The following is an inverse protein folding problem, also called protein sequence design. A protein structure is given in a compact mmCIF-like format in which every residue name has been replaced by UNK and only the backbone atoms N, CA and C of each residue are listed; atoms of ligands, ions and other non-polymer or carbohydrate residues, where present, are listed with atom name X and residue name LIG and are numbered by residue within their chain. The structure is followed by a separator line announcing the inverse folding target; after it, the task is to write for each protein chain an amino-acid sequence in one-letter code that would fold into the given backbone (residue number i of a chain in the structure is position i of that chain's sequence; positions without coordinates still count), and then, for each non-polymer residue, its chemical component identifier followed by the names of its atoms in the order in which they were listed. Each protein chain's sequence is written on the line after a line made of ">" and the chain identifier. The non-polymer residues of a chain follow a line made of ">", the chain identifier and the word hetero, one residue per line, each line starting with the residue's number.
data_IF_208758715818
#
_entry.id   IF_208758715818
#
_cell.length_a   1.000
_cell.length_b   1.000
_cell.length_c   1.000
_cell.angle_alpha   90.00
_cell.angle_beta   90.00
_cell.angle_gamma   90.00
#
_symmetry.space_group_name_H-M   'P 1'
#
loop_
_entity.id
_entity.type
_entity.pdbx_description
1 polymer ?
#
# COMPACT_ATOMS: atom_id res chain seq x y z
N UNK A 1 -17.27 34.63 -65.89
CA UNK A 1 -17.54 33.84 -66.55
C UNK A 1 -16.76 32.40 -66.29
N UNK A 2 -17.04 31.28 -65.82
CA UNK A 2 -16.58 30.44 -64.94
C UNK A 2 -15.79 30.00 -64.12
N UNK A 3 -15.97 29.79 -62.76
CA UNK A 3 -16.64 29.06 -62.31
C UNK A 3 -16.63 27.44 -62.67
N UNK A 4 -16.04 27.09 -60.84
CA UNK A 4 -16.33 25.20 -60.87
C UNK A 4 -15.54 24.77 -59.86
N UNK A 5 -15.40 24.47 -59.09
CA UNK A 5 -16.64 23.70 -57.92
C UNK A 5 -16.02 23.22 -56.61
N UNK A 6 -16.50 23.61 -55.32
CA UNK A 6 -16.26 22.87 -53.95
C UNK A 6 -16.79 21.63 -54.27
N UNK A 7 -16.11 20.35 -53.90
CA UNK A 7 -15.85 19.02 -53.62
C UNK A 7 -16.16 18.99 -51.73
N UNK A 8 -17.79 18.56 -51.54
CA UNK A 8 -17.90 18.02 -50.40
C UNK A 8 -17.66 16.80 -49.79
N UNK A 9 -16.54 16.53 -49.34
CA UNK A 9 -16.83 14.74 -48.28
C UNK A 9 -16.78 15.19 -47.08
N UNK A 10 -17.88 14.45 -46.91
CA UNK A 10 -18.87 14.46 -45.65
C UNK A 10 -17.75 14.14 -44.17
N UNK A 11 -18.07 14.09 -43.25
CA UNK A 11 -18.32 13.67 -42.02
C UNK A 11 -17.24 12.71 -41.34
N UNK A 12 -16.11 12.76 -40.91
CA UNK A 12 -15.15 11.87 -40.51
C UNK A 12 -14.96 12.14 -38.94
N UNK A 13 -15.98 11.22 -37.85
CA UNK A 13 -15.99 10.90 -36.59
C UNK A 13 -14.62 11.50 -35.85
N UNK A 14 -15.22 12.12 -35.22
CA UNK A 14 -13.91 12.81 -34.06
C UNK A 14 -13.49 11.78 -33.40
N UNK A 15 -12.22 11.29 -33.77
CA UNK A 15 -11.79 9.96 -32.56
C UNK A 15 -11.21 10.62 -31.37
N UNK A 16 -11.52 10.58 -30.37
CA UNK A 16 -11.46 11.10 -29.17
C UNK A 16 -10.43 10.70 -28.88
N UNK A 17 -9.59 11.75 -28.52
CA UNK A 17 -7.60 11.86 -28.26
C UNK A 17 -7.61 11.02 -27.03
N UNK A 18 -7.07 10.08 -26.62
CA UNK A 18 -6.63 9.11 -25.96
C UNK A 18 -6.52 10.08 -24.62
N UNK A 19 -6.96 9.50 -23.74
CA UNK A 19 -7.27 10.21 -22.15
C UNK A 19 -6.57 9.67 -21.60
N UNK A 20 -5.56 10.07 -20.18
CA UNK A 20 -4.18 9.86 -19.74
C UNK A 20 -4.84 8.23 -19.14
N UNK A 21 -3.58 7.78 -19.56
CA UNK A 21 -2.92 6.38 -19.08
C UNK A 21 -3.55 5.73 -17.78
N UNK A 22 -4.47 5.00 -17.64
CA UNK A 22 -5.43 4.86 -16.31
C UNK A 22 -3.90 4.11 -15.71
N UNK A 23 -4.32 4.04 -14.32
CA UNK A 23 -3.09 3.64 -13.63
C UNK A 23 -2.90 1.91 -13.40
N UNK A 24 -1.94 1.12 -14.12
CA UNK A 24 -2.03 -0.86 -13.78
C UNK A 24 -2.49 -0.96 -12.44
N UNK A 25 -3.73 -1.55 -12.90
CA UNK A 25 -4.80 -2.28 -11.10
C UNK A 25 -5.87 -1.93 -11.12
N UNK A 26 -6.85 -0.94 -11.74
CA UNK A 26 -7.94 -0.22 -11.70
C UNK A 26 -9.11 -1.84 -11.49
N UNK A 27 -9.79 -1.93 -10.22
CA UNK A 27 -10.91 -2.76 -9.59
C UNK A 27 -11.31 -3.50 -10.85
N UNK A 28 -11.58 -3.23 -11.93
CA UNK A 28 -12.76 -4.20 -13.14
C UNK A 28 -11.79 -5.71 -13.42
N UNK A 29 -10.81 -5.75 -13.12
CA UNK A 29 -10.28 -7.22 -12.98
C UNK A 29 -10.18 -7.79 -11.58
N UNK A 30 -11.02 -7.61 -10.74
CA UNK A 30 -11.37 -7.86 -9.66
C UNK A 30 -12.64 -8.26 -9.26
N UNK A 31 -13.44 -7.37 -10.04
CA UNK A 31 -15.27 -7.58 -10.00
C UNK A 31 -15.86 -9.15 -10.19
N UNK A 32 -16.16 -9.67 -8.67
CA UNK A 32 -16.17 -10.56 -8.35
C UNK A 32 -15.32 -12.22 -7.92
N UNK A 33 -14.46 -11.69 -7.95
CA UNK A 33 -13.43 -12.15 -7.07
C UNK A 33 -13.75 -12.35 -5.27
N UNK A 34 -13.88 -13.44 -4.49
CA UNK A 34 -14.08 -13.59 -3.05
C UNK A 34 -12.86 -14.11 -2.43
N UNK A 35 -12.54 -14.47 -1.32
CA UNK A 35 -11.59 -15.20 -0.43
C UNK A 35 -12.20 -15.83 1.15
N UNK A 36 -11.30 -17.06 0.76
CA UNK A 36 -11.54 -18.05 2.14
C UNK A 36 -10.44 -18.42 2.40
N UNK A 37 -10.40 -18.53 4.06
CA UNK A 37 -9.41 -18.70 4.36
C UNK A 37 -9.73 -19.71 5.75
N UNK A 38 -9.48 -20.61 6.76
CA UNK A 38 -9.60 -20.89 8.12
C UNK A 38 -8.12 -20.23 8.75
N UNK A 39 -8.23 -19.17 9.78
CA UNK A 39 -7.60 -19.02 10.75
C UNK A 39 -7.65 -19.06 12.05
N UNK A 40 -6.44 -18.61 12.85
CA UNK A 40 -6.38 -18.44 14.31
C UNK A 40 -6.74 -17.37 14.70
N UNK A 41 -7.64 -16.94 15.63
CA UNK A 41 -8.08 -15.78 16.03
C UNK A 41 -8.00 -15.71 17.88
N UNK A 42 -7.02 -14.35 18.23
CA UNK A 42 -6.76 -14.00 19.32
C UNK A 42 -8.00 -12.92 20.13
N UNK A 43 -8.53 -13.96 20.93
CA UNK A 43 -10.26 -12.96 21.55
C UNK A 43 -10.10 -12.95 23.24
N UNK A 44 -10.59 -11.72 23.47
CA UNK A 44 -10.80 -11.12 24.71
C UNK A 44 -12.02 -12.10 25.35
N UNK A 45 -12.53 -12.22 26.72
CA UNK A 45 -13.53 -12.56 27.16
C UNK A 45 -14.86 -12.22 27.15
N UNK A 46 -14.49 -10.66 26.45
CA UNK A 46 -15.73 -10.07 25.97
C UNK A 46 -16.05 -10.40 24.28
N UNK A 47 -15.46 -11.18 23.40
CA UNK A 47 -14.98 -11.37 22.11
C UNK A 47 -14.70 -10.15 21.39
N UNK A 48 -13.74 -9.22 22.38
CA UNK A 48 -13.29 -8.19 21.14
C UNK A 48 -11.79 -9.31 19.80
N UNK A 49 -12.07 -9.21 19.07
CA UNK A 49 -11.13 -9.68 18.48
C UNK A 49 -9.72 -8.70 18.43
N UNK A 50 -8.59 -9.33 18.96
CA UNK A 50 -7.58 -8.31 18.70
C UNK A 50 -6.71 -9.07 17.92
N UNK A 51 -6.68 -10.47 17.03
CA UNK A 51 -5.96 -10.21 15.76
C UNK A 51 -6.46 -11.84 15.34
N UNK A 52 -6.39 -12.19 13.69
CA UNK A 52 -6.56 -13.43 12.91
C UNK A 52 -5.04 -13.28 12.65
N UNK A 53 -4.56 -14.71 12.53
CA UNK A 53 -3.75 -14.95 11.47
C UNK A 53 -4.24 -16.54 10.38
N UNK A 54 -4.34 -16.03 9.33
CA UNK A 54 -4.61 -16.95 8.61
C UNK A 54 -3.19 -17.29 7.73
N UNK A 55 -3.16 -18.90 7.46
CA UNK A 55 -1.48 -19.62 7.48
C UNK A 55 -1.48 -19.67 5.82
N UNK A 56 -3.08 -20.01 5.35
CA UNK A 56 -3.07 -20.19 3.65
C UNK A 56 -4.60 -19.76 3.51
N UNK A 57 -4.43 -18.38 3.07
CA UNK A 57 -5.21 -17.64 2.27
C UNK A 57 -5.56 -18.31 1.35
N UNK A 58 -6.56 -18.10 0.13
CA UNK A 58 -7.62 -18.63 -0.92
C UNK A 58 -7.91 -17.47 -1.55
N UNK A 59 -8.09 -17.43 -3.13
CA UNK A 59 -9.29 -16.42 -3.56
C UNK A 59 -10.23 -17.31 -3.88
N UNK A 60 -11.06 -17.09 -4.08
CA UNK A 60 -12.30 -17.75 -4.54
C UNK A 60 -13.12 -16.88 -5.79
N UNK A 61 -13.92 -17.96 -6.48
CA UNK A 61 -14.74 -17.07 -7.38
C UNK A 61 -16.10 -16.02 -7.17
N UNK A 62 -15.49 -16.08 -5.94
CA UNK A 62 -16.71 -14.93 -4.69
C UNK A 62 -18.38 -15.81 -4.48
N UNK A 63 -18.89 -14.79 -4.07
CA UNK A 63 -20.63 -15.05 -3.47
C UNK A 63 -20.09 -16.15 -2.12
N UNK A 64 -21.30 -16.89 -2.22
CA UNK A 64 -21.86 -17.51 -0.44
C UNK A 64 -21.69 -16.16 0.60
N UNK A 65 -21.90 -16.19 1.64
CA UNK A 65 -22.31 -15.60 3.14
C UNK A 65 -21.12 -14.90 3.60
N UNK A 66 -21.18 -14.10 3.29
CA UNK A 66 -19.74 -13.13 3.82
C UNK A 66 -19.37 -13.03 5.60
N UNK A 67 -18.19 -13.56 6.13
CA UNK A 67 -18.41 -13.46 7.84
C UNK A 67 -17.64 -14.74 7.95
N UNK A 68 -17.73 -14.77 9.30
CA UNK A 68 -16.66 -15.39 10.24
C UNK A 68 -17.30 -16.63 10.96
N UNK A 69 -16.82 -17.83 10.90
CA UNK A 69 -17.19 -19.19 11.87
C UNK A 69 -16.51 -19.38 12.79
N UNK A 70 -17.05 -19.38 14.05
CA UNK A 70 -16.14 -19.57 15.33
C UNK A 70 -16.25 -21.75 15.00
N UNK A 71 -14.84 -22.17 15.83
CA UNK A 71 -14.65 -23.43 15.59
C UNK A 71 -15.13 -23.89 14.85
N UNK A 72 -15.48 -23.69 13.34
CA UNK A 72 -16.17 -24.56 12.24
C UNK A 72 -15.29 -26.14 11.75
N UNK A 73 -16.68 -26.89 11.14
CA UNK A 73 -16.30 -28.22 11.07
C UNK A 73 -15.25 -28.08 10.05
N UNK A 74 -14.36 -29.74 9.94
CA UNK A 74 -13.28 -29.84 9.80
C UNK A 74 -12.38 -28.58 9.43
N UNK A 75 -12.13 -28.15 10.29
CA UNK A 75 -10.61 -27.31 10.56
C UNK A 75 -9.43 -28.14 10.98
N UNK A 76 -8.59 -27.56 9.91
CA UNK A 76 -7.39 -28.24 10.05
C UNK A 76 -6.40 -28.42 11.29
N UNK A 77 -6.14 -29.53 11.71
CA UNK A 77 -5.68 -29.82 12.65
C UNK A 77 -4.48 -29.37 13.51
N UNK A 78 -3.97 -28.40 12.99
CA UNK A 78 -2.38 -27.98 13.05
C UNK A 78 -3.26 -26.58 13.80
N UNK A 79 -4.37 -26.24 13.34
CA UNK A 79 -4.85 -25.29 13.64
C UNK A 79 -5.78 -24.98 14.85
N UNK A 80 -6.26 -26.21 15.24
CA UNK A 80 -7.49 -27.02 16.47
C UNK A 80 -6.16 -27.76 17.40
N UNK A 81 -5.36 -27.68 17.51
CA UNK A 81 -4.16 -27.97 18.35
C UNK A 81 -3.40 -26.65 18.75
N UNK A 82 -3.74 -25.53 18.04
CA UNK A 82 -2.91 -24.23 19.20
C UNK A 82 -4.49 -23.34 19.57
N UNK A 83 -5.36 -24.09 19.57
CA UNK A 83 -6.66 -23.41 20.36
C UNK A 83 -6.59 -23.89 21.86
N UNK A 84 -6.59 -22.29 22.78
CA UNK A 84 -6.76 -23.11 24.15
C UNK A 84 -6.80 -21.36 24.44
N UNK A 85 -7.05 -21.30 25.93
CA UNK A 85 -7.32 -20.02 26.98
C UNK A 85 -5.97 -19.59 27.30
N UNK A 86 -5.58 -18.01 27.33
CA UNK A 86 -4.30 -18.12 28.25
C UNK A 86 -5.22 -16.83 29.29
N UNK A 87 -5.32 -17.49 30.92
CA UNK A 87 -5.77 -16.84 31.63
C UNK A 87 -5.06 -15.56 32.46
N UNK A 88 -3.36 -15.38 31.96
CA UNK A 88 -2.87 -14.38 32.88
C UNK A 88 -3.07 -13.08 31.65
N UNK A 89 -3.13 -13.19 30.04
CA UNK A 89 -3.89 -12.68 29.56
C UNK A 89 -5.37 -12.09 28.97
N UNK A 90 -5.71 -13.47 29.78
CA UNK A 90 -7.75 -12.67 29.61
C UNK A 90 -8.03 -12.74 28.29
N UNK A 91 -7.51 -13.87 27.64
CA UNK A 91 -7.88 -14.15 26.32
C UNK A 91 -7.80 -15.81 25.81
N UNK A 92 -9.12 -16.27 24.89
CA UNK A 92 -8.78 -17.50 24.37
C UNK A 92 -8.45 -16.92 22.66
N UNK A 93 -7.88 -18.49 22.36
CA UNK A 93 -7.34 -18.51 20.86
C UNK A 93 -8.10 -19.52 20.20
N UNK A 94 -8.64 -18.97 19.00
CA UNK A 94 -9.78 -19.76 18.55
C UNK A 94 -9.63 -20.33 17.08
N UNK A 95 -10.11 -21.28 16.34
CA UNK A 95 -10.14 -21.54 14.93
C UNK A 95 -11.41 -20.67 14.47
N UNK A 96 -11.12 -20.10 13.14
CA UNK A 96 -12.07 -19.42 12.79
C UNK A 96 -12.16 -19.91 11.25
N UNK A 97 -13.69 -20.07 10.58
CA UNK A 97 -13.12 -19.40 9.19
C UNK A 97 -14.21 -18.99 8.55
N UNK A 98 -12.76 -17.93 7.49
CA UNK A 98 -13.65 -16.59 7.15
C UNK A 98 -13.70 -16.39 5.89
N UNK A 99 -15.17 -15.95 5.40
CA UNK A 99 -15.50 -15.81 4.43
C UNK A 99 -15.77 -14.17 3.87
N UNK A 100 -14.92 -14.22 2.59
CA UNK A 100 -15.38 -12.42 1.73
C UNK A 100 -16.00 -13.37 0.76
N UNK A 101 -17.49 -12.71 0.42
CA UNK A 101 -18.19 -13.03 -0.46
C UNK A 101 -17.47 -11.95 -2.05
N UNK A 102 -17.09 -11.12 -1.72
CA UNK A 102 -16.31 -9.94 -3.07
C UNK A 102 -15.35 -9.02 -2.08
N UNK A 103 -14.47 -8.78 -2.79
CA UNK A 103 -13.24 -8.02 -2.48
C UNK A 103 -13.34 -7.00 -2.68
N UNK A 104 -14.44 -6.39 -3.19
CA UNK A 104 -15.15 -4.89 -4.18
C UNK A 104 -15.69 -4.23 -2.71
N UNK A 105 -16.45 -5.34 -1.99
CA UNK A 105 -17.01 -5.13 -0.78
C UNK A 105 -16.38 -4.60 -0.06
N UNK A 106 -16.44 -3.77 1.28
CA UNK A 106 -16.34 -3.15 2.45
C UNK A 106 -16.42 -4.64 3.86
N UNK A 107 -15.18 -4.34 4.27
CA UNK A 107 -14.75 -5.60 5.30
C UNK A 107 -16.45 -5.70 6.41
N UNK A 108 -16.96 -6.45 6.65
CA UNK A 108 -17.81 -6.55 7.50
C UNK A 108 -17.62 -7.16 8.91
N UNK A 109 -16.48 -7.55 9.05
CA UNK A 109 -15.98 -8.03 10.53
C UNK A 109 -14.11 -7.74 10.96
N UNK A 110 -13.77 -8.03 11.76
CA UNK A 110 -12.36 -7.81 12.06
C UNK A 110 -11.71 -8.80 11.33
N UNK A 111 -12.12 -10.63 11.51
CA UNK A 111 -11.73 -11.25 10.99
C UNK A 111 -11.46 -11.05 9.24
N UNK A 112 -12.34 -10.35 8.35
CA UNK A 112 -12.57 -10.01 7.07
C UNK A 112 -11.28 -9.26 6.93
N UNK A 113 -11.01 -7.82 7.64
CA UNK A 113 -9.77 -7.17 7.86
C UNK A 113 -8.59 -7.76 8.01
N UNK A 114 -8.16 -8.48 8.72
CA UNK A 114 -7.48 -9.55 8.89
C UNK A 114 -7.31 -10.17 7.58
N UNK A 115 -7.83 -10.81 6.68
CA UNK A 115 -7.92 -11.81 5.86
C UNK A 115 -7.63 -10.74 4.84
N UNK A 116 -8.28 -9.70 4.04
CA UNK A 116 -7.62 -8.84 3.43
C UNK A 116 -6.38 -8.42 3.10
N UNK A 117 -5.77 -8.49 4.76
CA UNK A 117 -4.23 -7.53 5.07
C UNK A 117 -3.14 -8.96 4.42
N UNK A 118 -3.77 -10.02 5.07
CA UNK A 118 -2.78 -11.20 4.32
C UNK A 118 -2.85 -11.55 3.30
N UNK A 119 -3.90 -11.15 2.02
CA UNK A 119 -4.33 -11.88 1.15
C UNK A 119 -3.06 -10.29 0.01
N UNK A 120 -2.81 -9.05 0.58
CA UNK A 120 -2.11 -8.07 0.36
C UNK A 120 -0.57 -8.79 0.46
N UNK A 121 -0.07 -9.45 1.52
CA UNK A 121 1.09 -9.77 2.31
C UNK A 121 1.59 -10.79 1.85
N UNK A 122 0.71 -11.87 1.66
CA UNK A 122 0.61 -12.99 0.55
C UNK A 122 0.96 -12.50 -0.96
N UNK A 123 0.93 -11.57 -1.48
CA UNK A 123 0.60 -11.67 -2.82
C UNK A 123 -0.40 -11.32 -3.77
N UNK A 124 -1.56 -12.46 -3.17
CA UNK A 124 -2.81 -12.92 -4.04
C UNK A 124 -3.28 -11.60 -4.38
N UNK A 125 -3.51 -10.17 -3.89
CA UNK A 125 -4.07 -9.49 -4.52
C UNK A 125 -2.96 -8.43 -4.08
N UNK A 126 -2.77 -7.24 -5.69
CA UNK A 126 -2.12 -6.28 -5.48
C UNK A 126 -2.35 -5.06 -4.73
N UNK A 127 -1.84 -3.83 -3.94
CA UNK A 127 -2.61 -2.34 -3.67
C UNK A 127 -3.70 -2.22 -4.73
N UNK A 128 -4.96 -1.59 -3.66
CA UNK A 128 -6.19 -1.42 -4.10
C UNK A 128 -6.61 -2.62 -5.17
N UNK A 129 -6.53 -3.49 -5.14
CA UNK A 129 -6.72 -4.71 -5.97
C UNK A 129 -8.32 -5.01 -4.95
N UNK A 130 -8.73 -4.77 -3.72
CA UNK A 130 -9.22 -5.12 -2.41
C UNK A 130 -9.86 -3.78 -2.13
N UNK A 131 -11.43 -3.48 -1.62
CA UNK A 131 -11.38 -2.71 -0.38
C UNK A 131 -11.02 -2.89 1.13
N UNK A 132 -10.95 -1.86 1.65
CA UNK A 132 -10.40 -1.86 2.84
C UNK A 132 -11.17 -0.52 3.68
N UNK A 133 -12.04 -0.27 3.21
CA UNK A 133 -13.55 0.84 3.58
C UNK A 133 -13.87 0.47 4.72
N UNK A 134 -13.76 1.42 5.81
CA UNK A 134 -14.22 1.04 7.38
C UNK A 134 -13.18 0.51 7.91
N UNK A 135 -12.18 -0.10 7.78
CA UNK A 135 -11.27 -1.27 8.44
C UNK A 135 -10.89 -0.69 9.53
N UNK A 136 -10.21 0.79 9.91
CA UNK A 136 -10.08 1.22 11.19
C UNK A 136 -10.82 1.19 12.39
N UNK A 137 -12.16 1.01 11.94
CA UNK A 137 -13.49 0.89 13.10
C UNK A 137 -13.80 -0.55 13.59
N UNK A 138 -13.14 -1.50 12.06
CA UNK A 138 -13.31 -2.89 12.73
C UNK A 138 -12.10 -3.79 13.67
N UNK A 139 -11.38 -3.05 13.63
CA UNK A 139 -10.03 -3.59 13.97
C UNK A 139 -9.80 -2.88 15.70
N UNK A 140 -9.35 -3.67 17.01
CA UNK A 140 -9.34 -3.43 18.24
C UNK A 140 -7.75 -2.36 17.90
N UNK A 141 -7.60 -1.35 18.88
CA UNK A 141 -6.25 -1.44 19.06
C UNK A 141 -5.96 -2.13 20.05
N UNK A 142 -4.36 -2.82 19.94
CA UNK A 142 -3.47 -4.00 20.83
C UNK A 142 -2.53 -3.12 21.05
N UNK A 143 -2.16 -4.49 22.56
CA UNK A 143 -0.94 -4.29 22.52
C UNK A 143 -0.37 -5.00 22.45
N UNK A 144 0.97 -5.19 21.74
CA UNK A 144 1.53 -6.20 20.79
C UNK A 144 2.71 -6.74 21.59
N UNK A 145 2.87 -8.10 22.29
CA UNK A 145 4.01 -8.40 23.45
C UNK A 145 4.91 -9.57 22.98
N UNK A 146 5.87 -9.63 23.53
CA UNK A 146 6.59 -10.82 22.85
C UNK A 146 5.52 -12.28 23.73
N UNK A 147 4.47 -12.37 24.41
CA UNK A 147 3.61 -13.26 24.75
C UNK A 147 2.69 -13.21 23.83
N UNK A 148 2.11 -12.44 23.20
CA UNK A 148 0.99 -12.16 21.72
C UNK A 148 0.05 -11.38 22.24
N UNK A 149 -0.75 -11.39 21.46
CA UNK A 149 -1.63 -9.80 21.58
C UNK A 149 -2.56 -9.93 23.10
N UNK A 150 -2.48 -8.47 23.62
CA UNK A 150 -3.29 -8.21 24.91
C UNK A 150 -4.28 -7.31 24.28
N UNK A 151 -5.25 -7.20 25.08
CA UNK A 151 -6.10 -5.98 25.29
C UNK A 151 -5.58 -5.01 25.98
N UNK A 152 -5.04 -3.43 25.63
CA UNK A 152 -4.95 -2.31 26.08
C UNK A 152 -5.89 -1.97 27.66
N UNK A 153 -7.38 -2.73 27.81
CA UNK A 153 -8.23 -2.62 29.13
C UNK A 153 -7.43 -3.77 30.02
N UNK A 154 -6.82 -2.68 31.13
CA UNK A 154 -6.39 -3.49 31.97
C UNK A 154 -4.96 -4.38 32.03
N UNK A 155 -4.62 -3.56 31.12
CA UNK A 155 -3.40 -3.96 30.69
C UNK A 155 -1.90 -4.38 31.77
N UNK A 156 -2.09 -3.67 32.39
CA UNK A 156 -0.98 -3.53 33.78
C UNK A 156 -1.10 -4.48 34.46
N UNK A 157 -2.15 -5.35 35.04
CA UNK A 157 -2.98 -6.03 35.31
C UNK A 157 -2.34 -7.61 34.71
N UNK A 158 -2.44 -7.61 33.60
CA UNK A 158 -2.31 -8.15 32.80
C UNK A 158 -0.53 -8.69 32.93
N UNK A 159 0.05 -7.30 32.40
CA UNK A 159 2.02 -7.58 32.55
C UNK A 159 2.18 -8.20 33.91
N UNK A 160 1.35 -7.90 35.10
CA UNK A 160 1.96 -7.94 36.08
C UNK A 160 2.06 -9.73 36.17
N UNK A 161 0.68 -10.09 35.89
CA UNK A 161 0.14 -11.74 35.85
C UNK A 161 1.40 -12.07 34.87
N UNK A 162 1.75 -11.67 33.32
CA UNK A 162 2.86 -12.33 32.96
C UNK A 162 4.19 -12.01 33.42
N UNK A 163 4.73 -11.34 34.38
CA UNK A 163 6.03 -11.25 34.49
C UNK A 163 6.28 -12.70 35.37
N UNK A 164 5.85 -13.39 36.14
CA UNK A 164 6.11 -14.68 36.41
C UNK A 164 6.10 -15.55 35.15
N UNK A 165 6.27 -15.27 34.05
CA UNK A 165 6.57 -16.07 32.73
C UNK A 165 7.95 -15.63 32.47
N UNK A 166 8.30 -14.24 33.00
CA UNK A 166 9.25 -14.03 32.15
C UNK A 166 9.04 -11.99 32.06
N UNK A 167 10.12 -11.39 31.59
CA UNK A 167 10.32 -10.19 31.26
C UNK A 167 9.54 -10.06 30.47
N UNK A 168 8.54 -9.02 29.80
CA UNK A 168 7.58 -8.25 29.34
C UNK A 168 8.15 -7.45 28.61
N UNK A 169 8.22 -7.50 27.13
CA UNK A 169 8.59 -6.58 26.17
C UNK A 169 7.41 -5.87 25.17
N UNK A 170 6.52 -4.98 25.50
CA UNK A 170 5.84 -4.57 24.46
C UNK A 170 6.83 -3.68 23.08
N UNK A 171 6.09 -4.25 21.95
CA UNK A 171 6.41 -4.12 20.75
C UNK A 171 5.56 -3.36 20.15
N UNK A 172 4.67 -2.80 20.40
CA UNK A 172 4.01 -1.98 19.29
C UNK A 172 2.48 -1.99 20.25
N UNK A 173 1.41 -0.76 20.15
CA UNK A 173 0.08 -0.31 20.80
C UNK A 173 -0.23 0.32 19.11
N UNK A 174 -0.74 -0.89 18.83
CA UNK A 174 -1.52 -0.38 17.48
C UNK A 174 -2.31 -0.95 17.22
N UNK A 175 -3.29 -0.77 16.17
CA UNK A 175 -4.74 -1.49 14.95
C UNK A 175 -3.64 -2.56 13.85
N UNK A 176 -2.69 -2.07 13.65
CA UNK A 176 -1.66 -3.19 12.68
C UNK A 176 -0.69 -3.78 13.32
N UNK A 177 -0.49 -4.97 12.83
CA UNK A 177 0.34 -5.51 13.48
C UNK A 177 1.67 -5.38 12.34
N UNK A 178 2.65 -6.12 13.02
CA UNK A 178 4.08 -6.23 12.17
C UNK A 178 3.61 -7.27 11.15
N UNK A 179 4.13 -7.16 9.61
CA UNK A 179 3.51 -7.99 8.51
C UNK A 179 4.28 -9.65 8.77
N UNK A 180 5.49 -10.09 9.12
CA UNK A 180 6.31 -11.00 9.43
C UNK A 180 6.13 -11.75 10.36
N UNK A 181 5.54 -11.22 11.41
CA UNK A 181 4.59 -12.27 12.51
C UNK A 181 3.53 -12.85 11.80
N UNK A 182 3.30 -12.92 10.75
CA UNK A 182 2.07 -13.20 10.20
C UNK A 182 2.28 -14.35 8.85
N UNK A 183 3.02 -13.46 8.18
CA UNK A 183 3.40 -13.85 6.49
C UNK A 183 4.90 -13.45 6.40
N UNK A 184 5.85 -14.30 5.59
CA UNK A 184 7.23 -13.80 5.11
C UNK A 184 7.02 -13.98 3.61
N UNK A 185 7.02 -13.30 2.82
CA UNK A 185 6.69 -13.49 1.25
C UNK A 185 8.14 -13.60 0.75
N UNK A 186 8.07 -14.67 0.33
CA UNK A 186 9.15 -15.05 -0.62
C UNK A 186 10.48 -13.94 -1.59
N UNK A 187 11.83 -14.32 -1.02
CA UNK A 187 12.48 -13.39 -2.23
C UNK A 187 12.68 -12.10 -1.87
N UNK A 188 12.09 -11.64 -0.46
CA UNK A 188 12.26 -10.44 0.34
C UNK A 188 13.07 -10.48 1.30
N UNK A 189 14.15 -8.98 1.42
CA UNK A 189 14.56 -8.74 2.52
C UNK A 189 13.93 -7.57 3.52
N UNK A 190 14.31 -7.95 4.36
CA UNK A 190 13.39 -6.17 5.84
C UNK A 190 14.52 -6.44 6.40
N UNK A 191 15.33 -5.28 6.96
CA UNK A 191 16.10 -5.12 7.73
C UNK A 191 16.13 -4.84 9.35
N UNK A 192 14.95 -3.78 9.49
CA UNK A 192 14.02 -3.98 10.68
C UNK A 192 12.58 -4.34 10.19
N UNK A 193 12.18 -4.86 10.73
CA UNK A 193 10.52 -5.62 10.66
C UNK A 193 9.54 -5.44 11.39
N UNK A 194 9.90 -3.82 12.29
CA UNK A 194 8.82 -3.10 12.75
C UNK A 194 8.20 -2.41 11.92
N UNK A 195 9.09 -1.80 11.21
CA UNK A 195 8.93 -1.09 9.73
C UNK A 195 8.03 -1.23 8.73
N UNK A 196 7.54 -2.23 8.86
CA UNK A 196 6.43 -3.03 7.85
C UNK A 196 5.36 -3.82 8.21
N UNK A 197 3.96 -3.28 8.10
CA UNK A 197 2.71 -3.29 8.48
C UNK A 197 2.60 -4.27 7.92
N UNK A 198 1.56 -5.28 8.51
CA UNK A 198 0.45 -6.38 7.76
C UNK A 198 -0.29 -5.85 6.96
N UNK A 199 -0.58 -6.30 5.51
CA UNK A 199 -1.20 -5.61 4.35
C UNK A 199 0.02 -4.86 3.67
N UNK A 200 1.31 -5.06 4.22
CA UNK A 200 2.07 -4.19 2.50
C UNK A 200 2.24 -5.41 2.03
N UNK A 201 2.31 -5.05 0.14
CA UNK A 201 2.64 -5.72 -0.51
C UNK A 201 4.06 -5.62 -1.26
N UNK A 202 5.11 -6.76 -0.67
CA UNK A 202 6.34 -6.95 -1.24
C UNK A 202 6.90 -7.63 -2.16
N UNK A 203 6.74 -7.49 -3.58
CA UNK A 203 6.97 -8.38 -4.48
C UNK A 203 8.84 -8.36 -4.67
N UNK A 204 8.76 -9.99 -5.21
CA UNK A 204 10.27 -10.30 -5.08
C UNK A 204 11.32 -9.66 -5.90
N UNK A 205 12.24 -10.15 -5.01
CA UNK A 205 13.45 -8.77 -5.34
C UNK A 205 13.38 -7.41 -3.94
N UNK A 206 12.33 -7.20 -3.60
CA UNK A 206 12.24 -6.19 -2.72
C UNK A 206 13.28 -6.35 -1.48
N UNK A 207 14.00 -5.17 -1.07
CA UNK A 207 14.84 -4.72 0.17
C UNK A 207 14.05 -3.77 1.20
N UNK A 208 13.84 -4.03 1.87
CA UNK A 208 13.33 -2.97 2.89
C UNK A 208 14.44 -2.89 3.92
N UNK A 209 15.25 -1.52 3.57
CA UNK A 209 16.09 -1.56 4.52
C UNK A 209 16.15 -1.10 6.10
N UNK A 210 16.42 -0.73 6.98
CA UNK A 210 16.08 -0.25 8.21
C UNK A 210 15.24 0.87 8.55
N UNK A 211 15.68 2.19 7.69
CA UNK A 211 15.10 3.24 7.30
C UNK A 211 13.83 2.88 6.94
N UNK A 212 13.64 2.19 6.37
CA UNK A 212 12.37 2.12 4.83
C UNK A 212 11.19 1.62 6.15
N UNK A 213 10.04 2.04 5.58
CA UNK A 213 9.17 1.58 5.83
C UNK A 213 7.94 1.35 5.04
N UNK A 214 6.87 0.55 5.13
CA UNK A 214 5.86 0.13 4.14
C UNK A 214 4.85 0.04 4.90
N UNK A 215 3.82 0.97 4.64
CA UNK A 215 2.38 0.57 5.32
C UNK A 215 1.40 -0.33 4.75
N UNK A 216 -0.10 -0.56 5.03
CA UNK A 216 -0.87 -1.63 4.66
C UNK A 216 -0.83 -1.32 3.20
N UNK A 217 -1.57 -1.66 2.29
CA UNK A 217 -2.39 -1.39 1.31
C UNK A 217 -1.33 -0.39 0.51
N UNK A 218 0.25 -0.86 0.23
CA UNK A 218 1.21 -0.09 -0.55
C UNK A 218 2.08 -1.12 -0.55
N UNK A 219 3.33 -0.45 -1.24
CA UNK A 219 4.36 -1.57 -1.63
C UNK A 219 5.01 -1.63 -2.87
N UNK A 220 5.25 -2.40 -3.50
CA UNK A 220 6.64 -2.56 -4.46
C UNK A 220 5.50 -3.35 -5.63
N UNK A 221 5.84 -3.75 -6.52
CA UNK A 221 5.33 -4.67 -7.56
C UNK A 221 6.34 -5.03 -8.60
N UNK A 222 7.56 -4.94 -8.28
CA UNK A 222 8.48 -5.41 -8.62
C UNK A 222 10.03 -5.23 -7.55
N UNK A 223 11.09 -5.99 -8.33
CA UNK A 223 12.32 -5.25 -7.63
C UNK A 223 12.53 -4.04 -7.09
N UNK A 224 12.44 -3.64 -6.13
CA UNK A 224 13.08 -2.11 -5.34
C UNK A 224 13.87 -1.98 -4.44
N UNK A 225 14.59 -1.29 -4.13
CA UNK A 225 15.39 -1.02 -2.59
C UNK A 225 14.49 0.57 -2.36
N UNK A 226 13.79 -0.17 -0.85
CA UNK A 226 13.04 1.27 0.13
C UNK A 226 14.20 1.09 1.19
N UNK A 227 14.60 2.48 0.99
CA UNK A 227 15.10 3.06 2.20
C UNK A 227 14.47 4.23 2.65
N UNK A 228 13.52 4.62 2.18
CA UNK A 228 12.17 5.77 2.93
C UNK A 228 11.00 4.61 2.90
N UNK A 229 10.15 6.56 3.03
CA UNK A 229 8.63 5.80 3.73
C UNK A 229 7.73 5.47 2.57
N UNK A 230 7.05 4.11 2.26
CA UNK A 230 6.12 4.04 1.24
C UNK A 230 4.28 4.28 2.32
N UNK A 231 4.04 5.66 2.17
CA UNK A 231 2.16 5.39 2.82
C UNK A 231 1.20 4.55 2.14
N UNK A 232 0.57 4.67 3.06
CA UNK A 232 -0.88 3.90 2.38
C UNK A 232 -1.27 4.24 1.27
N UNK A 233 -1.59 3.32 0.22
CA UNK A 233 -2.17 3.29 -0.75
C UNK A 233 -0.69 3.62 -1.90
N UNK A 234 0.33 3.96 -1.61
CA UNK A 234 1.72 4.06 -2.40
C UNK A 234 1.88 2.77 -3.12
N UNK A 235 2.44 2.75 -4.72
CA UNK A 235 2.57 1.72 -5.12
C UNK A 235 4.12 2.20 -5.80
N UNK A 236 5.18 1.39 -5.84
CA UNK A 236 6.03 1.65 -6.63
C UNK A 236 6.53 0.33 -7.37
N UNK A 237 7.04 0.90 -8.79
CA UNK A 237 7.40 0.20 -9.82
C UNK A 237 8.37 -0.28 -9.51
N UNK A 238 8.23 -1.27 -10.93
CA UNK A 238 9.80 -2.31 -10.52
C UNK A 238 11.06 -1.56 -11.21
N UNK A 239 12.17 -2.00 -10.41
CA UNK A 239 13.30 -1.28 -10.56
C UNK A 239 13.31 -0.09 -9.96
N UNK A 240 12.84 0.85 -9.38
CA UNK A 240 12.28 1.56 -8.59
C UNK A 240 12.98 2.07 -7.16
N UNK A 241 14.24 2.64 -6.56
CA UNK A 241 14.48 2.76 -5.67
C UNK A 241 14.16 4.05 -4.60
N UNK A 242 13.35 3.77 -3.25
CA UNK A 242 13.11 5.19 -2.02
C UNK A 242 14.41 5.25 -1.70
N UNK A 243 15.03 5.94 -1.73
CA UNK A 243 16.39 6.22 -1.10
C UNK A 243 16.23 6.39 0.47
N UNK A 244 17.15 6.33 1.18
CA UNK A 244 16.95 6.89 3.23
C UNK A 244 16.57 8.12 3.38
N UNK A 245 15.66 7.31 3.73
CA UNK A 245 14.78 9.08 4.96
C UNK A 245 13.66 9.32 3.51
N UNK A 246 13.84 9.26 2.77
CA UNK A 246 13.14 9.70 1.58
C UNK A 246 11.60 9.44 1.54
N UNK A 247 10.34 10.11 1.15
CA UNK A 247 9.09 10.29 1.67
C UNK A 247 8.10 9.99 0.72
N UNK A 248 7.27 9.49 0.48
CA UNK A 248 6.21 9.23 -0.10
C UNK A 248 4.42 9.85 0.21
N UNK A 249 3.95 10.65 0.19
CA UNK A 249 2.95 11.73 0.38
C UNK A 249 2.14 10.95 0.77
N UNK A 250 1.45 10.23 1.67
CA UNK A 250 -0.02 10.16 1.57
C UNK A 250 -1.14 11.14 1.73
N UNK A 251 -2.42 10.14 1.51
CA UNK A 251 -3.36 11.38 0.56
C UNK A 251 -3.28 12.75 2.26
N UNK A 252 -3.38 12.68 2.80
CA UNK A 252 -3.79 13.18 4.33
C UNK A 252 -2.90 14.27 4.49
N UNK A 253 -1.22 14.30 3.70
CA UNK A 253 -0.32 15.46 3.78
C UNK A 253 0.14 16.37 2.64
N UNK A 254 -0.73 16.08 2.08
CA UNK A 254 -0.72 17.64 0.54
C UNK A 254 -2.20 17.83 -0.03
N UNK A 255 -3.22 17.95 0.57
CA UNK A 255 -4.50 18.51 0.54
C UNK A 255 -4.93 17.73 -1.16
N UNK A 256 -4.58 16.86 -1.59
CA UNK A 256 -5.19 15.99 -3.24
C UNK A 256 -5.56 14.75 -2.75
N UNK A 257 -6.56 14.65 -3.57
CA UNK A 257 -7.04 12.99 -3.54
C UNK A 257 -6.42 12.25 -3.97
N UNK A 258 -5.87 12.09 -4.84
CA UNK A 258 -4.51 11.32 -5.74
C UNK A 258 -3.85 10.61 -4.58
N UNK A 259 -3.55 9.54 -5.30
CA UNK A 259 -2.47 8.22 -4.47
C UNK A 259 -1.27 8.33 -5.19
N UNK A 260 -0.28 8.50 -4.14
CA UNK A 260 0.87 8.73 -5.27
C UNK A 260 1.19 7.83 -5.46
N UNK A 261 1.95 7.54 -6.76
CA UNK A 261 2.39 5.69 -7.61
C UNK A 261 3.75 6.85 -8.32
N UNK A 262 4.96 5.65 -8.33
CA UNK A 262 5.75 5.43 -8.39
C UNK A 262 6.10 4.64 -9.67
N UNK A 263 6.31 5.35 -10.83
CA UNK A 263 6.12 4.39 -11.88
C UNK A 263 7.72 3.08 -11.89
N UNK A 264 8.42 2.54 -13.09
CA UNK A 264 9.29 2.01 -13.35
C UNK A 264 10.47 2.75 -13.12
N UNK A 265 11.83 2.08 -12.65
CA UNK A 265 12.92 3.13 -13.26
C UNK A 265 13.08 4.38 -12.60
N UNK A 266 12.27 4.52 -11.56
CA UNK A 266 13.21 5.76 -10.72
C UNK A 266 13.60 5.69 -9.70
N UNK A 267 14.22 6.98 -9.48
CA UNK A 267 14.99 7.26 -8.29
C UNK A 267 14.34 8.33 -7.06
N UNK A 268 14.26 8.44 -6.17
CA UNK A 268 13.75 9.22 -5.19
C UNK A 268 15.06 9.55 -4.20
N UNK A 269 15.79 10.46 -4.53
CA UNK A 269 16.95 10.58 -3.74
C UNK A 269 16.78 10.77 -2.12
N UNK A 270 18.08 10.20 -1.29
CA UNK A 270 17.87 10.60 0.05
C UNK A 270 17.43 11.68 0.29
N UNK A 271 16.59 11.88 1.46
CA UNK A 271 15.66 12.94 2.06
C UNK A 271 14.75 13.57 1.13
N UNK A 272 14.71 12.90 -0.03
CA UNK A 272 13.58 13.73 -0.89
C UNK A 272 11.97 13.50 -0.36
N UNK A 273 10.99 14.35 -1.16
CA UNK A 273 9.60 13.99 -0.93
C UNK A 273 8.78 13.83 -1.70
N UNK A 274 7.97 13.35 -2.09
CA UNK A 274 7.24 13.24 -3.47
C UNK A 274 5.75 13.39 -3.37
N UNK A 275 5.38 14.53 -3.84
CA UNK A 275 3.52 14.89 -3.26
C UNK A 275 3.18 14.70 -4.75
N UNK A 276 3.39 13.81 -5.73
CA UNK A 276 2.99 13.59 -6.57
C UNK A 276 3.26 12.38 -7.63
N UNK A 277 2.04 12.08 -8.40
CA UNK A 277 2.36 10.83 -9.09
C UNK A 277 3.62 10.73 -10.16
N UNK A 278 4.40 10.19 -10.16
CA UNK A 278 5.38 10.17 -11.76
C UNK A 278 5.13 8.98 -12.67
N UNK A 279 5.52 8.61 -13.75
CA UNK A 279 5.37 7.45 -14.35
C UNK A 279 6.80 7.02 -14.23
N UNK A 280 7.74 6.67 -15.45
CA UNK A 280 8.43 5.69 -15.24
C UNK A 280 9.87 6.72 -15.70
N UNK A 281 11.28 6.27 -15.32
CA UNK A 281 12.56 6.76 -15.13
C UNK A 281 12.46 8.55 -14.80
N UNK A 282 11.74 8.44 -14.05
CA UNK A 282 12.05 9.86 -13.08
C UNK A 282 12.84 9.79 -11.91
N UNK A 283 13.73 11.34 -11.72
CA UNK A 283 15.00 11.26 -10.59
C UNK A 283 14.07 12.33 -9.93
N UNK A 284 13.82 12.21 -8.45
CA UNK A 284 13.86 13.42 -7.61
C UNK A 284 15.13 12.95 -6.74
N UNK A 285 15.92 14.72 -6.81
CA UNK A 285 17.37 15.25 -6.05
C UNK A 285 17.34 14.56 -4.92
N UNK A 286 18.12 14.60 -4.60
CA UNK A 286 18.34 14.18 -2.18
C UNK A 286 17.72 15.49 -1.53
N UNK A 287 17.04 15.16 -0.88
CA UNK A 287 16.63 16.44 -0.53
C UNK A 287 15.66 17.69 -0.67
N UNK A 288 15.46 17.15 -2.03
CA UNK A 288 13.96 18.16 -2.39
C UNK A 288 12.80 17.05 -2.13
N UNK A 289 11.91 18.02 -1.35
CA UNK A 289 10.69 17.71 -1.61
C UNK A 289 9.54 19.02 -2.39
N UNK A 290 9.24 17.93 -3.56
CA UNK A 290 8.30 17.89 -4.32
C UNK A 290 6.98 18.02 -3.88
N UNK A 291 6.47 19.45 -3.53
CA UNK A 291 4.87 18.84 -3.39
C UNK A 291 3.78 19.33 -4.50
N UNK A 292 2.76 18.92 -4.49
CA UNK A 292 1.51 19.48 -5.73
C UNK A 292 1.56 20.92 -6.09
N UNK A 293 2.21 21.70 -4.80
CA UNK A 293 1.95 23.24 -5.14
C UNK A 293 3.11 23.58 -5.73
N UNK A 294 4.27 23.32 -5.09
CA UNK A 294 5.75 23.37 -6.02
C UNK A 294 5.71 23.81 -6.93
N UNK A 295 6.61 25.31 -7.21
CA UNK A 295 6.41 25.86 -8.79
C UNK A 295 7.79 25.13 -9.12
N UNK A 296 7.79 24.54 -10.36
CA UNK A 296 9.40 24.33 -11.13
C UNK A 296 9.47 24.57 -12.63
N UNK A 297 10.52 25.12 -12.22
CA UNK A 297 10.99 26.10 -13.72
C UNK A 297 11.10 25.44 -14.61
N UNK A 298 10.68 25.13 -16.17
CA UNK A 298 11.19 24.19 -17.13
C UNK A 298 12.44 24.68 -18.01
N UNK A 299 12.83 23.51 -18.90
CA UNK A 299 14.10 24.09 -19.78
C UNK A 299 13.83 25.21 -20.48
N UNK A 300 12.58 25.93 -20.65
CA UNK A 300 12.12 27.21 -21.89
C UNK A 300 11.84 28.29 -20.81
N UNK A 301 12.47 28.14 -19.41
CA UNK A 301 12.02 29.45 -18.31
C UNK A 301 10.74 29.12 -17.98
N UNK A 302 9.74 28.58 -18.17
CA UNK A 302 8.24 28.54 -17.90
C UNK A 302 8.24 27.77 -16.35
N UNK A 303 7.23 28.39 -15.81
CA UNK A 303 6.75 28.44 -14.45
C UNK A 303 5.74 27.19 -14.29
N UNK A 304 5.56 25.95 -13.96
CA UNK A 304 4.40 25.65 -13.71
C UNK A 304 4.23 25.18 -12.35
N UNK A 305 2.89 24.59 -11.89
CA UNK A 305 3.00 23.52 -10.72
C UNK A 305 2.96 22.02 -10.90
N UNK A 306 4.09 21.41 -9.96
CA UNK A 306 4.60 20.03 -10.05
C UNK A 306 3.24 18.92 -10.32
N UNK A 307 2.23 19.40 -9.46
CA UNK A 307 0.77 18.81 -10.47
C UNK A 307 0.38 18.29 -11.68
N UNK A 308 1.04 19.63 -12.77
CA UNK A 308 0.90 19.17 -13.98
C UNK A 308 1.77 18.81 -14.45
N UNK A 309 2.62 17.98 -14.17
CA UNK A 309 3.39 16.83 -14.46
C UNK A 309 3.01 15.85 -13.62
N UNK A 310 2.25 15.34 -12.65
CA UNK A 310 1.53 14.45 -12.64
C UNK A 310 1.95 13.06 -13.18
N UNK A 311 2.69 11.61 -13.12
CA UNK A 311 2.22 10.55 -13.61
C UNK A 311 2.95 10.74 -15.34
N UNK A 312 3.83 11.71 -15.41
CA UNK A 312 4.42 12.13 -16.78
C UNK A 312 5.72 11.36 -16.25
N UNK A 313 6.51 10.70 -17.11
CA UNK A 313 8.06 10.37 -17.34
C UNK A 313 9.20 11.12 -17.81
N UNK A 314 10.45 10.28 -17.81
CA UNK A 314 11.73 10.72 -18.22
C UNK A 314 12.14 12.28 -16.94
N UNK A 315 11.51 12.96 -16.25
CA UNK A 315 11.79 13.82 -15.59
C UNK A 315 12.63 13.80 -14.27
N UNK A 316 13.80 14.83 -14.31
CA UNK A 316 14.51 14.86 -13.35
C UNK A 316 14.38 16.38 -12.59
N UNK A 317 14.00 16.12 -11.56
CA UNK A 317 13.54 17.28 -10.44
C UNK A 317 14.73 17.52 -9.85
N UNK A 318 15.41 18.70 -9.61
CA UNK A 318 16.46 19.27 -8.75
C UNK A 318 16.10 20.43 -8.45
N UNK A 319 17.10 21.43 -7.12
CA UNK A 319 16.79 22.59 -6.85
C UNK A 319 17.91 22.99 -7.60
N UNK A 320 18.37 24.40 -7.61
CA UNK A 320 19.29 24.83 -8.57
C UNK A 320 19.85 25.24 -7.45
N UNK A 321 21.46 24.67 -7.14
CA UNK A 321 22.52 25.25 -5.61
C UNK A 321 22.63 26.57 -5.84
N UNK A 322 22.16 27.55 -7.06
CA UNK A 322 22.84 28.99 -6.66
C UNK A 322 21.67 30.08 -7.13
N UNK A 323 20.56 29.65 -7.18
CA UNK A 323 19.12 30.12 -7.59
C UNK A 323 18.58 30.18 -6.27
N UNK A 324 18.35 28.79 -5.67
CA UNK A 324 17.27 28.54 -5.17
C UNK A 324 15.87 28.32 -5.65
N UNK A 325 15.82 27.74 -6.75
CA UNK A 325 14.67 27.76 -7.92
C UNK A 325 14.71 26.17 -7.92
N UNK A 326 13.32 25.44 -7.90
CA UNK A 326 13.34 24.16 -8.47
C UNK A 326 13.30 24.22 -9.74
N UNK A 327 13.77 23.10 -10.24
CA UNK A 327 13.49 23.14 -11.62
C UNK A 327 13.30 21.42 -12.17
N UNK A 328 12.56 21.53 -13.23
CA UNK A 328 12.57 19.96 -14.04
C UNK A 328 13.22 20.36 -15.17
N UNK A 329 14.08 19.00 -15.66
CA UNK A 329 14.72 18.92 -16.99
C UNK A 329 14.38 17.84 -17.50
N UNK A 330 14.63 17.34 -18.61
CA UNK A 330 14.53 16.50 -18.97
C UNK A 330 15.50 14.95 -19.11
N UNK A 331 14.88 13.94 -18.37
CA UNK A 331 16.14 12.49 -18.05
C UNK A 331 15.81 11.36 -19.12
N UNK A 332 17.10 11.19 -19.62
CA UNK A 332 17.22 9.95 -20.54
C UNK A 332 16.82 10.59 -21.64
N UNK A 333 17.56 10.42 -22.74
CA UNK A 333 17.34 10.95 -24.01
C UNK A 333 16.20 10.59 -25.04
N UNK A 334 15.84 9.37 -24.82
CA UNK A 334 14.86 8.44 -25.54
C UNK A 334 13.48 8.91 -25.57
N UNK A 335 12.80 9.73 -24.56
CA UNK A 335 11.33 9.60 -24.48
C UNK A 335 11.26 11.14 -24.12
N UNK A 336 11.39 12.24 -24.23
CA UNK A 336 10.98 13.45 -23.96
C UNK A 336 10.46 14.43 -25.26
N UNK A 337 9.61 14.55 -25.59
CA UNK A 337 9.09 15.58 -26.15
C UNK A 337 8.31 16.71 -25.37
N UNK A 338 9.11 17.21 -24.24
CA UNK A 338 8.13 17.91 -23.45
C UNK A 338 7.63 19.60 -23.94
N UNK A 339 7.86 19.22 -25.02
CA UNK A 339 6.82 20.71 -25.56
C UNK A 339 6.02 20.47 -26.16
N UNK A 340 5.86 19.31 -26.58
CA UNK A 340 4.32 18.80 -26.99
C UNK A 340 3.02 18.47 -26.41
N UNK A 341 3.50 18.20 -24.97
CA UNK A 341 2.61 18.12 -23.90
C UNK A 341 2.37 19.52 -23.03
N UNK A 342 3.09 20.79 -23.16
CA UNK A 342 2.87 21.97 -22.16
C UNK A 342 2.01 22.99 -23.49
N UNK A 343 1.93 22.20 -24.50
CA UNK A 343 0.94 23.17 -25.58
C UNK A 343 -0.33 22.83 -25.72
N UNK A 344 -1.14 21.61 -25.08
CA UNK A 344 -2.15 21.25 -25.79
C UNK A 344 -3.33 22.22 -24.08
N UNK A 345 -3.78 23.37 -24.93
CA UNK A 345 -4.73 24.34 -24.46
C UNK A 345 -6.24 23.60 -24.45
#
# INVERSE_FOLDING_TARGET
>A
MHGIRIRDVRSASTAGAPGPARPPGTLSDVTNRGAKAYGLATLTDDGTVLDTWFPAPELTEGGGTAGSVQDPAGAPAELTALAGADADRKVRTVVVETTIADLSAAPVDAHDVYLRLHLLSHRLVQPHGLSLEGQFGLLANVVWTNFGPCSPAGFELVRAALRKRGTVTVLAVDKFPRMVDYVLPTGVRIGDPDRVRLGAHLADGTTVMHEGFVNFNAGTLGTAMVEGRISAGVVIGDHSDVGGGASTMGTLSGGGKEIIALGERCLLGANSGLGIPLGDDCVLEAGLYLTAGTKVTGPDGQTIKARELAGKSNLLFRRNSMTGAVEVVPWKSDGVELNAALHKN
#
